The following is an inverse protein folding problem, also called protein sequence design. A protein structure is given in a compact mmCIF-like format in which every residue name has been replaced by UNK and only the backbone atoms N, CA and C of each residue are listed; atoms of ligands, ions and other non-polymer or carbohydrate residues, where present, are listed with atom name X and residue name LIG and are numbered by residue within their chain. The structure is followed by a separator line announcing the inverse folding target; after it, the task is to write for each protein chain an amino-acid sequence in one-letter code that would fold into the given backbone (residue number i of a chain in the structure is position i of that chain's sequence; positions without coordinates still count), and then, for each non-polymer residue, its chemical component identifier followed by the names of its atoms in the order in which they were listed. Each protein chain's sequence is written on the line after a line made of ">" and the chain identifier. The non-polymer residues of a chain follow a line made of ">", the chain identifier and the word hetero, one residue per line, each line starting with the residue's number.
data_IF_843648562922
#
_entry.id   IF_843648562922
#
_cell.length_a   1.000
_cell.length_b   1.000
_cell.length_c   1.000
_cell.angle_alpha   90.00
_cell.angle_beta   90.00
_cell.angle_gamma   90.00
#
_symmetry.space_group_name_H-M   'P 1'
#
loop_
_entity.id
_entity.type
_entity.pdbx_description
1 polymer ?
#
# COMPACT_ATOMS: atom_id res chain seq x y z
N UNK A 1 23.66 -0.13 -0.75
CA UNK A 1 23.18 -1.79 -0.99
C UNK A 1 22.25 -1.73 -2.26
N UNK A 2 22.05 -2.19 -3.44
CA UNK A 2 21.39 -1.93 -4.68
C UNK A 2 20.19 -2.77 -4.26
N UNK A 3 19.23 -2.53 -4.24
CA UNK A 3 17.64 -2.95 -4.16
C UNK A 3 17.49 -2.97 -5.57
N UNK A 4 17.72 -4.06 -6.28
CA UNK A 4 17.16 -4.33 -8.06
C UNK A 4 15.69 -4.56 -7.95
N UNK A 5 14.52 -3.89 -7.59
CA UNK A 5 13.10 -3.98 -8.14
C UNK A 5 13.17 -4.44 -9.36
N UNK A 6 13.17 -5.68 -9.55
CA UNK A 6 12.21 -5.99 -10.56
C UNK A 6 10.82 -6.07 -10.74
N UNK A 7 10.20 -5.41 -11.04
CA UNK A 7 8.89 -5.04 -11.34
C UNK A 7 8.76 -5.39 -13.07
N UNK A 8 8.39 -6.91 -12.89
CA UNK A 8 7.34 -7.13 -14.22
C UNK A 8 6.13 -7.08 -14.26
N UNK A 9 5.84 -5.22 -14.25
CA UNK A 9 4.53 -5.12 -14.63
C UNK A 9 3.77 -5.79 -15.39
N UNK A 10 2.80 -7.12 -15.42
CA UNK A 10 1.79 -7.30 -16.22
C UNK A 10 0.63 -6.27 -15.86
N UNK A 11 0.21 -6.12 -16.82
CA UNK A 11 -1.12 -5.30 -17.20
C UNK A 11 -2.02 -6.42 -17.87
N UNK A 12 -3.34 -6.35 -17.92
CA UNK A 12 -4.39 -7.16 -18.59
C UNK A 12 -4.85 -6.30 -19.55
N UNK A 13 -4.32 -6.56 -21.42
CA UNK A 13 -4.78 -6.03 -22.14
C UNK A 13 -5.84 -6.85 -23.03
N UNK A 14 -7.09 -5.95 -23.05
CA UNK A 14 -8.60 -6.76 -23.28
C UNK A 14 -8.45 -7.69 -23.95
N UNK A 15 -9.26 -8.98 -23.34
CA UNK A 15 -9.55 -10.36 -24.27
C UNK A 15 -10.88 -10.63 -23.76
N UNK A 16 -12.22 -10.37 -24.66
CA UNK A 16 -13.50 -10.49 -24.46
C UNK A 16 -13.85 -11.92 -24.39
N UNK A 17 -14.46 -12.79 -23.03
CA UNK A 17 -15.07 -13.48 -23.42
C UNK A 17 -16.31 -13.64 -22.30
N UNK A 18 -17.26 -13.44 -22.97
CA UNK A 18 -19.10 -13.61 -22.22
C UNK A 18 -19.34 -14.90 -21.01
N UNK A 19 -19.19 -14.77 -20.02
CA UNK A 19 -20.11 -15.93 -19.16
C UNK A 19 -20.92 -15.48 -18.56
N UNK A 20 -22.28 -15.52 -18.91
CA UNK A 20 -23.33 -14.84 -18.01
C UNK A 20 -23.36 -15.86 -16.42
N UNK A 21 -23.08 -14.44 -15.60
CA UNK A 21 -23.17 -15.08 -14.32
C UNK A 21 -24.44 -15.31 -13.49
N UNK A 22 -24.47 -16.61 -12.84
CA UNK A 22 -25.88 -17.28 -12.15
C UNK A 22 -25.89 -16.96 -10.86
N UNK A 23 -27.13 -16.35 -10.41
CA UNK A 23 -27.88 -15.94 -9.60
C UNK A 23 -27.43 -16.17 -8.17
N UNK A 24 -26.16 -15.66 -7.91
CA UNK A 24 -25.91 -15.83 -5.94
C UNK A 24 -26.91 -14.06 -4.97
N UNK A 25 -27.52 -14.98 -4.01
CA UNK A 25 -28.61 -14.23 -3.26
C UNK A 25 -27.52 -12.74 -2.43
N UNK A 26 -28.60 -11.62 -2.74
CA UNK A 26 -28.58 -10.35 -2.19
C UNK A 26 -27.67 -10.21 -0.96
N UNK A 27 -26.47 -10.39 -1.16
CA UNK A 27 -25.61 -9.44 0.27
C UNK A 27 -25.47 -8.23 -0.87
N UNK A 28 -25.80 -6.73 -0.49
CA UNK A 28 -25.35 -5.99 -1.02
C UNK A 28 -24.32 -5.72 -2.17
N UNK A 29 -23.95 -6.00 -2.81
CA UNK A 29 -22.79 -6.05 -4.30
C UNK A 29 -21.92 -4.58 -3.80
N UNK A 30 -20.81 -4.58 -2.77
CA UNK A 30 -20.32 -3.96 -2.61
C UNK A 30 -19.15 -3.44 -3.08
N UNK A 31 -18.92 -3.98 -4.94
CA UNK A 31 -18.48 -4.22 -5.99
C UNK A 31 -19.16 -3.49 -7.34
N UNK A 32 -18.59 -2.45 -8.07
CA UNK A 32 -19.00 -1.99 -9.50
C UNK A 32 -18.82 -3.19 -10.12
N UNK A 33 -19.98 -3.84 -11.14
CA UNK A 33 -19.38 -4.39 -12.32
C UNK A 33 -18.45 -3.32 -13.46
N UNK A 34 -17.90 -2.14 -13.02
CA UNK A 34 -17.85 -1.38 -14.20
C UNK A 34 -16.65 -1.19 -13.51
N UNK A 35 -15.37 -1.20 -14.40
CA UNK A 35 -13.91 -1.22 -14.22
C UNK A 35 -13.75 0.63 -14.79
N UNK A 36 -13.28 0.98 -13.46
CA UNK A 36 -12.43 3.02 -13.50
C UNK A 36 -11.25 2.90 -13.02
N UNK A 37 -10.67 4.34 -13.39
CA UNK A 37 -9.65 4.35 -12.35
C UNK A 37 -9.68 4.33 -11.00
N UNK A 38 -8.56 3.61 -10.16
CA UNK A 38 -8.63 2.95 -8.83
C UNK A 38 -8.44 4.79 -7.90
N UNK A 39 -9.90 4.81 -6.86
CA UNK A 39 -9.69 5.98 -6.12
C UNK A 39 -8.75 5.67 -4.69
N UNK A 40 -7.63 6.47 -4.28
CA UNK A 40 -6.98 6.14 -3.63
C UNK A 40 -7.23 7.48 -2.36
N UNK A 41 -7.08 7.39 -1.16
CA UNK A 41 -7.41 8.71 -0.65
C UNK A 41 -6.44 8.04 0.47
N UNK A 42 -5.18 9.14 1.27
CA UNK A 42 -4.12 9.16 1.79
C UNK A 42 -4.98 10.13 2.96
N UNK A 43 -5.33 9.26 4.27
CA UNK A 43 -5.22 10.05 5.29
C UNK A 43 -3.85 10.60 6.18
N UNK A 44 -3.34 11.62 6.18
CA UNK A 44 -2.42 12.30 6.79
C UNK A 44 -2.66 13.14 8.01
N UNK A 45 -4.21 12.68 8.57
CA UNK A 45 -4.17 13.54 10.45
C UNK A 45 -3.42 12.79 11.13
N UNK A 46 -2.68 11.93 11.25
CA UNK A 46 -1.24 11.62 12.20
C UNK A 46 -0.23 12.22 11.96
N UNK A 47 0.24 12.10 10.52
CA UNK A 47 1.24 13.10 9.79
C UNK A 47 1.08 14.81 10.36
N UNK A 48 -0.07 15.22 10.28
CA UNK A 48 -0.51 16.58 10.72
C UNK A 48 -0.52 16.86 12.48
N UNK A 49 -0.44 15.75 13.27
CA UNK A 49 -0.96 15.76 14.31
C UNK A 49 -2.73 16.25 15.02
N UNK A 50 -3.25 16.09 14.31
CA UNK A 50 -4.71 16.05 14.33
C UNK A 50 -5.26 14.51 14.92
N UNK A 51 -4.72 12.83 14.51
CA UNK A 51 -4.91 11.80 15.44
C UNK A 51 -3.33 11.56 15.75
N UNK A 52 -3.62 10.98 17.00
CA UNK A 52 -2.39 10.56 17.75
C UNK A 52 -1.84 9.02 16.96
N UNK A 53 -0.38 8.85 17.13
CA UNK A 53 0.05 7.32 17.07
C UNK A 53 0.93 7.65 18.49
N UNK A 54 0.95 6.73 19.34
CA UNK A 54 1.53 6.82 19.94
C UNK A 54 3.13 6.07 20.12
N UNK A 55 3.47 5.73 19.13
CA UNK A 55 4.65 5.10 18.34
C UNK A 55 5.46 6.12 18.08
N UNK A 56 5.26 7.34 17.49
CA UNK A 56 5.69 8.74 16.91
C UNK A 56 6.26 9.57 17.41
N UNK A 57 7.55 9.56 17.46
CA UNK A 57 8.25 10.80 18.01
C UNK A 57 7.64 12.41 17.91
N UNK A 58 7.28 12.50 18.81
CA UNK A 58 6.75 14.15 18.85
C UNK A 58 7.84 15.30 19.54
N UNK A 59 8.75 14.50 20.32
CA UNK A 59 9.66 16.06 20.93
C UNK A 59 10.95 15.12 21.13
N UNK A 60 11.74 15.35 21.26
CA UNK A 60 13.53 14.98 21.84
C UNK A 60 13.06 14.76 23.07
N UNK A 61 13.57 13.82 22.93
CA UNK A 61 14.19 13.21 24.61
C UNK A 61 12.68 12.22 25.62
N UNK A 62 11.88 12.18 24.22
CA UNK A 62 10.92 11.28 24.38
C UNK A 62 11.36 10.06 24.51
N UNK A 63 10.52 8.90 25.40
CA UNK A 63 10.95 7.82 25.51
C UNK A 63 9.53 7.27 24.91
N UNK A 64 10.12 6.12 23.94
CA UNK A 64 9.04 4.92 23.22
C UNK A 64 9.86 3.60 23.31
N UNK A 65 8.31 2.63 23.96
CA UNK A 65 9.52 1.78 23.80
C UNK A 65 8.04 0.43 22.90
N UNK A 66 9.33 0.56 21.79
CA UNK A 66 9.17 -0.90 20.84
C UNK A 66 9.15 -2.09 20.84
N UNK A 67 7.95 -2.97 20.44
CA UNK A 67 8.29 -4.20 20.93
C UNK A 67 9.10 -4.75 20.25
N UNK A 68 9.98 -4.74 19.71
CA UNK A 68 11.35 -5.56 18.92
C UNK A 68 12.72 -4.68 19.00
N UNK A 69 12.43 -3.41 19.02
CA UNK A 69 13.39 -2.71 19.09
C UNK A 69 14.14 -1.86 20.61
N UNK A 70 12.89 -2.32 21.42
CA UNK A 70 12.88 -1.83 22.88
C UNK A 70 13.14 -0.16 23.07
N UNK A 71 13.89 0.09 24.35
CA UNK A 71 13.58 1.53 24.43
C UNK A 71 14.10 2.37 23.54
N UNK A 72 13.42 3.24 23.04
CA UNK A 72 14.18 4.37 21.82
C UNK A 72 14.13 5.94 22.89
N UNK A 73 15.27 6.43 23.08
CA UNK A 73 14.89 8.03 23.30
C UNK A 73 15.31 9.08 21.89
N UNK A 74 14.24 9.57 21.74
CA UNK A 74 13.73 10.30 20.47
C UNK A 74 14.90 11.38 19.96
N UNK A 75 15.13 11.43 18.79
CA UNK A 75 15.92 12.60 18.69
C UNK A 75 15.72 13.77 17.65
N UNK A 76 16.12 14.90 17.59
CA UNK A 76 15.95 15.94 16.71
C UNK A 76 15.22 15.19 15.34
N UNK A 77 16.39 14.04 14.93
CA UNK A 77 16.17 13.28 13.58
C UNK A 77 15.20 12.84 13.39
N UNK A 78 14.37 12.21 14.55
CA UNK A 78 13.18 10.73 14.70
C UNK A 78 11.75 11.97 14.30
N UNK A 79 12.01 13.09 14.50
CA UNK A 79 10.93 14.58 14.38
C UNK A 79 10.62 14.50 12.62
N UNK A 80 9.40 14.54 12.26
CA UNK A 80 9.46 15.15 10.71
C UNK A 80 9.26 16.53 11.17
N UNK A 81 10.12 17.59 10.45
CA UNK A 81 9.63 18.78 9.91
C UNK A 81 8.66 19.60 9.20
N UNK A 82 7.89 20.50 8.77
CA UNK A 82 6.81 20.87 8.52
C UNK A 82 7.21 20.35 6.51
N UNK A 83 8.79 20.23 6.43
CA UNK A 83 8.63 20.28 4.71
C UNK A 83 8.66 19.07 4.63
N UNK A 84 8.93 17.97 5.52
CA UNK A 84 9.13 16.47 5.36
C UNK A 84 7.62 15.98 5.44
N UNK A 85 6.69 16.75 6.27
CA UNK A 85 5.25 16.66 5.92
C UNK A 85 4.70 16.78 4.58
N UNK A 86 5.02 18.60 3.89
CA UNK A 86 5.23 18.42 2.82
C UNK A 86 5.08 17.85 2.18
N UNK A 87 6.43 16.97 2.23
CA UNK A 87 6.92 16.22 0.77
C UNK A 87 6.37 14.94 0.66
N UNK A 88 6.20 14.56 1.82
CA UNK A 88 5.06 12.92 1.96
C UNK A 88 3.27 13.40 1.15
N UNK A 89 3.21 14.50 1.37
CA UNK A 89 1.99 14.76 1.42
C UNK A 89 1.78 14.75 -0.29
N UNK A 90 2.67 15.65 -0.56
CA UNK A 90 2.88 16.16 -2.23
C UNK A 90 3.35 14.79 -3.00
N UNK A 91 4.26 13.81 -2.66
CA UNK A 91 4.48 12.85 -3.16
C UNK A 91 4.23 11.62 -3.52
N UNK A 92 3.28 11.26 -2.45
CA UNK A 92 1.90 10.19 -2.53
C UNK A 92 1.02 10.54 -2.89
N UNK A 93 0.45 12.00 -2.90
CA UNK A 93 -0.32 12.47 -4.23
C UNK A 93 0.16 12.43 -5.50
N UNK A 94 1.50 12.48 -6.20
CA UNK A 94 1.96 12.32 -7.33
C UNK A 94 1.59 10.87 -7.28
N UNK A 95 2.13 9.72 -6.54
CA UNK A 95 2.00 8.23 -7.10
C UNK A 95 0.40 8.06 -6.83
N UNK A 96 -0.67 8.59 -6.16
CA UNK A 96 -1.58 7.95 -6.27
C UNK A 96 -2.56 8.97 -7.76
N UNK A 97 -2.01 9.90 -8.28
CA UNK A 97 -2.07 9.88 -9.61
C UNK A 97 -1.72 9.35 -10.93
N UNK A 98 -0.24 8.73 -10.31
CA UNK A 98 0.28 7.82 -11.84
C UNK A 98 -0.76 6.50 -11.37
N UNK A 99 -1.19 5.96 -10.27
CA UNK A 99 -1.87 4.63 -10.21
C UNK A 99 -3.11 4.93 -10.41
N UNK A 100 -3.45 5.92 -10.49
CA UNK A 100 -5.08 6.38 -10.53
C UNK A 100 -5.13 6.26 -12.16
N UNK A 101 -3.98 6.73 -13.13
CA UNK A 101 -3.99 6.25 -14.81
C UNK A 101 -3.85 5.17 -15.10
N UNK A 102 -2.83 4.61 -14.62
CA UNK A 102 -2.51 3.30 -14.51
C UNK A 102 -3.10 2.38 -14.38
N UNK A 103 -3.63 2.10 -13.28
CA UNK A 103 -4.46 1.02 -12.91
C UNK A 103 -6.35 1.37 -12.65
N UNK A 104 -6.99 0.27 -13.43
CA UNK A 104 -8.37 -0.17 -13.45
C UNK A 104 -8.91 -0.59 -12.40
N UNK A 105 -10.18 -0.79 -11.46
CA UNK A 105 -10.77 -1.40 -10.63
C UNK A 105 -11.71 -1.40 -11.00
N UNK A 106 -12.86 -2.58 -10.42
CA UNK A 106 -13.84 -2.39 -10.10
C UNK A 106 -14.50 -1.76 -9.02
N UNK A 107 -14.75 -0.36 -8.73
CA UNK A 107 -15.28 0.32 -7.93
C UNK A 107 -15.89 -0.39 -6.22
N UNK A 108 -15.51 0.48 -4.79
CA UNK A 108 -16.33 -0.13 -3.94
C UNK A 108 -17.50 0.91 -4.25
N UNK A 109 -18.46 0.53 -3.80
CA UNK A 109 -19.94 1.47 -3.91
C UNK A 109 -20.61 1.36 -2.64
N UNK A 110 -19.70 0.95 -1.59
CA UNK A 110 -19.49 1.33 0.15
C UNK A 110 -18.76 2.47 0.56
N UNK A 111 -19.12 3.08 1.42
CA UNK A 111 -17.85 3.82 2.24
C UNK A 111 -17.25 2.95 2.78
N UNK A 112 -15.67 3.36 3.20
CA UNK A 112 -14.87 2.76 4.03
C UNK A 112 -14.66 3.52 5.27
N UNK A 113 -15.40 2.19 6.36
CA UNK A 113 -14.78 2.73 7.63
C UNK A 113 -13.82 2.62 8.06
N UNK A 114 -12.84 3.54 8.36
CA UNK A 114 -11.25 3.49 8.71
C UNK A 114 -11.11 4.13 10.02
N UNK A 115 -11.07 3.08 10.98
CA UNK A 115 -10.62 4.03 12.26
C UNK A 115 -11.71 4.69 13.01
N UNK A 116 -12.26 6.21 12.93
CA UNK A 116 -12.79 6.69 13.67
C UNK A 116 -13.55 7.45 12.35
N UNK A 117 -13.39 7.21 11.00
CA UNK A 117 -13.61 7.94 9.82
C UNK A 117 -14.49 7.84 8.65
N UNK A 118 -15.01 7.99 8.10
CA UNK A 118 -15.65 7.19 6.93
C UNK A 118 -15.06 8.26 5.62
N UNK A 119 -14.91 7.27 4.49
CA UNK A 119 -14.06 7.81 3.75
C UNK A 119 -15.17 7.12 2.31
N UNK A 120 -16.36 8.00 2.31
CA UNK A 120 -16.76 7.91 0.76
C UNK A 120 -16.09 8.16 -1.12
N UNK A 121 -16.70 7.38 -1.78
CA UNK A 121 -15.87 7.35 -3.29
C UNK A 121 -14.54 7.11 -3.32
N UNK A 122 -14.29 5.89 -2.43
CA UNK A 122 -12.76 5.34 -2.28
C UNK A 122 -12.60 3.98 -2.62
N UNK A 123 -11.68 3.43 -2.89
CA UNK A 123 -11.28 2.25 -3.40
C UNK A 123 -10.15 1.48 -2.40
N UNK A 124 -9.51 2.42 -1.91
CA UNK A 124 -8.19 2.71 -0.97
C UNK A 124 -8.38 3.16 0.01
N UNK A 125 -8.17 3.39 1.19
CA UNK A 125 -7.58 4.22 2.34
C UNK A 125 -6.28 3.82 2.43
N UNK A 126 -4.83 4.78 3.07
CA UNK A 126 -4.03 5.11 3.12
C UNK A 126 -3.57 6.10 4.00
N UNK A 127 -3.71 5.49 5.74
CA UNK A 127 -3.03 6.57 6.70
C UNK A 127 -1.78 6.29 6.74
N UNK A 128 -1.33 7.36 6.76
CA UNK A 128 0.36 7.89 6.97
C UNK A 128 0.29 8.27 8.03
N UNK A 129 2.02 7.41 8.50
CA UNK A 129 2.24 7.94 10.11
C UNK A 129 3.73 7.99 9.96
N UNK A 130 4.68 8.36 10.89
CA UNK A 130 5.70 8.30 10.94
C UNK A 130 6.38 7.71 12.88
N UNK A 131 7.72 6.90 12.01
CA UNK A 131 8.35 6.06 12.91
C UNK A 131 9.39 6.09 12.89
N UNK A 132 10.45 5.44 13.92
CA UNK A 132 11.84 5.51 13.92
C UNK A 132 11.99 4.19 13.77
N UNK A 133 12.92 4.08 13.23
CA UNK A 133 13.20 2.62 12.24
C UNK A 133 15.22 2.52 12.74
N UNK A 134 15.05 1.23 13.30
CA UNK A 134 16.55 1.13 13.98
C UNK A 134 17.57 0.36 12.76
N UNK A 135 17.00 0.32 11.89
CA UNK A 135 17.61 -0.12 10.33
C UNK A 135 17.87 1.31 9.23
N UNK A 136 17.83 1.04 8.08
CA UNK A 136 18.24 1.79 6.41
C UNK A 136 16.11 1.59 6.18
N UNK A 137 15.35 1.81 6.72
CA UNK A 137 13.97 1.38 6.18
C UNK A 137 13.15 2.61 5.76
N UNK A 138 13.35 3.18 4.88
CA UNK A 138 12.90 4.25 4.62
C UNK A 138 11.05 4.55 4.85
N UNK A 139 10.84 3.54 4.32
CA UNK A 139 9.15 3.08 4.55
C UNK A 139 8.62 1.87 4.60
N UNK A 140 7.67 1.71 5.69
CA UNK A 140 6.57 0.21 5.55
C UNK A 140 5.60 0.15 5.57
N UNK A 141 4.93 -0.42 4.60
CA UNK A 141 3.81 -0.58 5.19
C UNK A 141 3.38 -1.81 6.19
N UNK A 142 1.57 -1.47 6.45
CA UNK A 142 1.26 -2.76 7.80
C UNK A 142 -0.03 -2.19 7.53
N UNK A 143 -0.87 -3.67 8.43
CA UNK A 143 -2.33 -3.31 8.75
C UNK A 143 -3.03 -3.01 7.71
N UNK A 144 -3.25 -3.89 6.68
CA UNK A 144 -3.99 -4.05 5.73
C UNK A 144 -5.00 -4.93 5.91
N UNK A 145 -6.75 -4.04 5.63
CA UNK A 145 -8.02 -4.71 5.97
C UNK A 145 -8.03 -5.11 4.40
N UNK A 146 -8.86 -6.30 4.10
CA UNK A 146 -9.18 -6.72 2.94
C UNK A 146 -11.29 -6.79 2.97
N UNK A 147 -11.86 -6.78 1.82
CA UNK A 147 -13.01 -7.48 1.61
C UNK A 147 -12.51 -9.10 1.92
N UNK A 148 -14.14 -10.00 2.27
CA UNK A 148 -14.09 -11.56 2.57
C UNK A 148 -14.57 -11.96 1.60
N UNK A 149 -14.58 -11.20 -0.06
CA UNK A 149 -15.35 -12.06 -0.68
C UNK A 149 -13.99 -12.36 -2.07
N UNK A 150 -13.03 -11.02 -2.29
CA UNK A 150 -12.41 -11.15 -2.80
C UNK A 150 -10.80 -10.75 -2.77
N UNK A 151 -10.78 -10.54 -1.43
CA UNK A 151 -9.50 -10.28 -0.19
C UNK A 151 -8.79 -9.12 -1.06
N UNK A 152 -9.32 -8.09 -1.68
CA UNK A 152 -8.93 -7.08 -1.70
C UNK A 152 -8.92 -5.93 -0.83
N UNK A 153 -7.37 -5.61 -0.97
CA UNK A 153 -7.06 -4.61 0.49
C UNK A 153 -8.06 -3.35 -0.25
N UNK A 154 -8.53 -2.65 0.78
CA UNK A 154 -9.44 -1.20 1.20
C UNK A 154 -8.84 -0.52 2.05
N UNK A 155 -8.05 -0.93 2.57
CA UNK A 155 -7.32 0.24 4.26
C UNK A 155 -5.83 -0.54 4.37
N UNK A 156 -5.45 0.34 4.52
CA UNK A 156 -3.72 0.14 4.79
C UNK A 156 -2.96 1.25 5.40
N UNK A 157 -1.78 1.05 6.00
CA UNK A 157 -0.86 1.83 7.04
C UNK A 157 0.38 1.68 6.52
N UNK A 158 0.79 3.07 5.97
CA UNK A 158 2.45 3.46 5.62
C UNK A 158 3.06 4.00 6.77
N UNK A 159 4.08 3.82 7.29
CA UNK A 159 5.03 4.42 8.07
C UNK A 159 6.26 4.93 7.70
N UNK A 160 6.96 6.57 7.87
CA UNK A 160 7.84 6.74 6.83
C UNK A 160 8.73 7.12 8.07
N UNK A 161 9.73 6.78 7.75
CA UNK A 161 11.11 6.78 8.48
C UNK A 161 11.80 8.23 8.42
N UNK A 162 11.40 9.55 9.70
CA UNK A 162 11.44 10.84 9.36
C UNK A 162 13.01 10.88 8.72
N UNK A 163 14.07 10.23 9.21
CA UNK A 163 15.50 10.93 8.70
C UNK A 163 15.43 10.46 7.43
N UNK A 164 14.86 9.76 6.53
CA UNK A 164 14.69 9.39 5.40
C UNK A 164 14.04 10.49 4.39
N UNK A 165 12.98 10.99 5.00
CA UNK A 165 11.87 11.69 3.86
C UNK A 165 12.74 13.25 3.99
N UNK A 166 12.47 13.09 2.57
CA UNK A 166 12.94 14.86 1.72
C UNK A 166 12.37 15.62 2.39
N UNK A 167 13.08 17.28 2.36
CA UNK A 167 12.37 18.38 2.06
C UNK A 167 11.77 19.00 0.70
N UNK A 168 11.42 18.21 -0.33
CA UNK A 168 10.88 18.79 -1.61
C UNK A 168 10.24 17.51 -1.39
N UNK A 169 8.99 18.07 -2.50
CA UNK A 169 8.11 16.88 -3.11
C UNK A 169 8.75 16.41 -4.21
N UNK A 170 8.59 15.35 -5.01
CA UNK A 170 9.27 14.45 -5.65
C UNK A 170 8.08 13.88 -6.96
N UNK A 171 8.43 14.01 -7.99
CA UNK A 171 7.45 13.51 -8.69
C UNK A 171 8.52 12.14 -10.01
N UNK A 172 7.80 11.20 -10.64
CA UNK A 172 7.92 10.39 -11.42
C UNK A 172 9.49 10.96 -12.07
N UNK A 173 9.10 11.78 -12.84
CA UNK A 173 10.28 12.29 -13.54
C UNK A 173 11.41 13.39 -12.94
N UNK A 174 12.01 13.69 -11.45
CA UNK A 174 12.50 14.16 -10.96
C UNK A 174 13.89 13.06 -11.19
N UNK A 175 15.12 13.76 -11.27
CA UNK A 175 16.63 13.15 -11.47
C UNK A 175 17.11 12.79 -10.20
N UNK A 176 16.03 12.86 -9.22
CA UNK A 176 16.40 12.10 -8.14
C UNK A 176 14.86 12.21 -7.43
N UNK A 177 14.47 10.53 -7.90
CA UNK A 177 12.62 10.42 -7.84
C UNK A 177 13.01 9.01 -6.53
N UNK A 178 13.87 8.25 -5.75
CA UNK A 178 13.90 7.51 -5.68
C UNK A 178 12.60 7.70 -3.91
N UNK A 179 12.19 8.86 -3.53
CA UNK A 179 11.49 8.31 -2.45
C UNK A 179 10.19 8.41 -3.49
N UNK A 180 9.70 8.88 -4.66
CA UNK A 180 8.54 8.37 -5.05
C UNK A 180 8.32 7.38 -5.16
N UNK A 181 9.70 6.46 -6.37
CA UNK A 181 9.55 4.94 -6.17
C UNK A 181 9.43 3.91 -4.71
N UNK A 182 9.55 4.64 -3.44
CA UNK A 182 9.53 4.41 -2.44
C UNK A 182 7.86 4.56 -2.03
N UNK A 183 7.87 5.47 -2.10
CA UNK A 183 6.04 5.43 -1.97
C UNK A 183 5.68 4.43 -3.11
N UNK A 184 5.52 4.49 -3.76
CA UNK A 184 5.06 3.51 -4.90
C UNK A 184 5.16 2.37 -4.85
N UNK A 185 6.61 2.00 -4.02
CA UNK A 185 6.84 -0.19 -3.48
C UNK A 185 5.71 -0.13 -2.30
N UNK A 186 5.66 0.75 -1.23
CA UNK A 186 4.89 0.65 -0.33
C UNK A 186 3.34 0.97 -1.02
N UNK A 187 3.08 1.41 -1.58
CA UNK A 187 1.57 1.25 -1.92
C UNK A 187 1.10 0.37 -2.80
N UNK A 188 2.14 -0.15 -3.72
CA UNK A 188 1.84 -1.44 -4.28
C UNK A 188 2.31 -2.54 -3.28
N UNK A 189 2.38 -3.27 -1.92
CA UNK A 189 2.29 -3.38 -1.16
C UNK A 189 0.88 -3.56 -0.12
N UNK A 190 0.92 -2.02 0.19
CA UNK A 190 -0.88 -1.69 0.23
C UNK A 190 -2.41 -2.20 -0.70
N UNK A 191 -1.57 -2.66 -2.09
CA UNK A 191 -2.64 -2.83 -2.90
C UNK A 191 -2.99 -4.63 -3.21
N UNK A 192 -1.82 -5.25 -2.41
CA UNK A 192 -1.90 -6.50 -2.37
C UNK A 192 -0.31 -7.30 -2.96
N UNK A 193 0.20 -6.54 -2.87
CA UNK A 193 1.36 -7.53 -3.72
C UNK A 193 2.24 -7.68 -2.45
N UNK A 194 1.94 -8.51 -1.53
CA UNK A 194 2.74 -9.48 -0.76
C UNK A 194 2.42 -10.68 -0.95
N UNK A 195 3.40 -11.33 -0.08
CA UNK A 195 3.65 -12.84 -0.17
C UNK A 195 2.30 -13.27 0.53
N UNK A 196 1.71 -12.73 1.59
CA UNK A 196 0.52 -12.99 2.54
C UNK A 196 -0.44 -13.25 1.54
N UNK A 197 -0.95 -12.59 0.43
CA UNK A 197 -1.79 -12.56 -0.76
C UNK A 197 -1.75 -13.36 -2.11
N UNK A 198 -0.40 -14.24 -1.72
CA UNK A 198 -0.12 -14.96 -3.41
C UNK A 198 -1.76 -16.27 -3.21
N UNK A 199 -1.36 -17.06 -1.89
CA UNK A 199 -2.63 -17.82 -2.29
C UNK A 199 -4.35 -17.62 -1.64
N UNK A 200 -4.66 -15.98 -2.10
CA UNK A 200 -5.86 -15.14 -2.38
C UNK A 200 -5.95 -15.12 -3.71
N UNK A 201 -4.63 -15.08 -4.81
CA UNK A 201 -4.94 -14.38 -6.19
C UNK A 201 -5.94 -14.97 -6.89
N UNK A 202 -6.73 -14.37 -7.72
CA UNK A 202 -7.81 -15.28 -8.41
C UNK A 202 -7.96 -14.71 -9.29
N UNK A 203 -8.89 -15.01 -10.79
CA UNK A 203 -9.18 -14.97 -12.10
C UNK A 203 -9.72 -13.54 -11.78
N UNK A 204 -9.85 -12.86 -12.94
CA UNK A 204 -10.84 -11.69 -13.48
C UNK A 204 -12.06 -12.02 -13.18
N UNK A 205 -12.83 -11.18 -12.38
CA UNK A 205 -14.80 -11.29 -11.73
C UNK A 205 -14.66 -13.29 -11.29
N UNK A 206 -13.57 -13.27 -10.70
CA UNK A 206 -13.93 -14.95 -10.11
C UNK A 206 -13.33 -14.52 -8.50
N UNK A 207 -14.26 -14.81 -7.28
CA UNK A 207 -13.01 -14.83 -6.48
C UNK A 207 -12.88 -16.29 -6.08
N UNK A 208 -12.78 -17.08 -6.29
CA UNK A 208 -12.17 -18.59 -6.25
C UNK A 208 -10.30 -18.63 -6.83
N UNK A 209 -9.61 -18.67 -5.67
CA UNK A 209 -7.91 -18.18 -5.96
C UNK A 209 -7.57 -19.11 -6.80
N UNK A 210 -6.17 -19.01 -7.28
CA UNK A 210 -5.71 -19.75 -8.35
C UNK A 210 -5.49 -21.14 -7.74
N UNK A 211 -5.00 -22.02 -8.42
CA UNK A 211 -4.69 -23.75 -7.58
C UNK A 211 -3.06 -23.32 -7.58
N UNK A 212 -2.56 -23.88 -6.84
CA UNK A 212 -1.02 -23.36 -6.51
C UNK A 212 -0.62 -22.33 -7.66
N UNK A 213 -0.60 -21.07 -7.17
CA UNK A 213 0.42 -20.21 -7.83
C UNK A 213 1.51 -19.43 -7.61
N UNK A 214 1.76 -20.75 -6.30
CA UNK A 214 3.62 -20.98 -6.45
C UNK A 214 3.89 -21.96 -6.85
N UNK A 215 5.20 -21.88 -8.00
CA UNK A 215 6.30 -22.61 -8.08
C UNK A 215 7.50 -22.39 -7.50
N UNK A 216 8.21 -23.71 -6.99
CA UNK A 216 8.91 -23.48 -6.62
C UNK A 216 10.09 -24.65 -7.05
N UNK A 217 11.49 -24.42 -7.18
CA UNK A 217 12.59 -24.88 -7.38
C UNK A 217 13.89 -24.88 -7.20
N UNK A 218 14.95 -25.89 -7.00
CA UNK A 218 16.32 -25.77 -6.42
C UNK A 218 17.15 -25.15 -7.39
N UNK A 219 17.90 -24.34 -7.23
CA UNK A 219 19.10 -24.57 -8.40
C UNK A 219 20.42 -23.80 -7.97
N UNK A 220 21.46 -23.96 -8.21
CA UNK A 220 22.67 -23.56 -7.41
C UNK A 220 22.74 -23.43 -5.98
N UNK A 221 22.24 -24.20 -5.02
CA UNK A 221 22.10 -24.37 -3.83
C UNK A 221 21.20 -23.49 -3.35
N UNK A 222 20.49 -22.36 -4.21
CA UNK A 222 19.30 -21.23 -4.04
C UNK A 222 17.80 -21.72 -4.07
N UNK A 223 17.12 -21.70 -2.98
CA UNK A 223 15.77 -21.95 -3.66
C UNK A 223 14.93 -20.91 -4.00
N UNK A 224 14.09 -20.86 -5.25
CA UNK A 224 13.83 -19.97 -5.62
C UNK A 224 12.28 -20.23 -5.73
N UNK A 225 10.95 -18.75 -5.52
CA UNK A 225 9.82 -18.92 -5.77
C UNK A 225 9.39 -18.20 -6.45
N UNK A 226 8.89 -18.81 -7.48
CA UNK A 226 8.02 -17.55 -8.44
C UNK A 226 6.28 -17.58 -8.58
N UNK A 227 5.83 -16.43 -8.12
CA UNK A 227 4.28 -16.18 -8.73
C UNK A 227 3.66 -16.81 -10.25
N UNK A 228 3.03 -17.43 -9.98
CA UNK A 228 2.56 -18.41 -11.50
C UNK A 228 1.39 -18.23 -11.48
N UNK A 229 0.68 -17.29 -12.02
CA UNK A 229 -1.17 -17.22 -12.10
C UNK A 229 -1.25 -16.79 -13.25
N UNK A 230 -2.03 -17.54 -13.72
CA UNK A 230 -2.66 -17.70 -15.23
C UNK A 230 -3.11 -16.04 -15.74
N UNK A 231 -2.86 -15.84 -16.92
CA UNK A 231 -3.54 -14.53 -17.56
C UNK A 231 -4.69 -14.36 -17.33
#
# INVERSE_FOLDING_TARGET
>A
MHLFLFLNLVFATTSDHKDEPKNVNTEQNEISRKWRPIRITADHRILEGKKDDPLSCKRVGQEINYTYDGLHICEEKDLLSKKQILAIKGTMNNVIKFLSKTLKVQSRLTPILAEDKKFSNTDLVISTSYRFFSDDTVATESSISWDSIYFRPYFAKIFFSPIHVPDKIINENDFDNEFFYTILHEITHALGFDKTFYDKYHPHENPEPYKNPICQFSKYRKNFTFLVTPY
#
